data_IF_959172872121
#
_entry.id   IF_959172872121
#
_cell.length_a   1.000
_cell.length_b   1.000
_cell.length_c   1.000
_cell.angle_alpha   90.00
_cell.angle_beta   90.00
_cell.angle_gamma   90.00
#
_symmetry.space_group_name_H-M   'P 1'
#
loop_
_entity.id
_entity.type
_entity.pdbx_description
1 polymer ?
#
# COMPACT_ATOMS: atom_id res chain seq x y z
N UNK A 1 -13.07 -35.25 9.14
CA UNK A 1 -12.51 -35.46 10.44
C UNK A 1 -12.39 -33.96 11.57
N UNK A 2 -13.05 -34.21 12.92
CA UNK A 2 -13.55 -32.72 13.78
C UNK A 2 -12.09 -32.57 14.39
N UNK A 3 -11.91 -31.22 14.43
CA UNK A 3 -10.76 -30.37 15.44
C UNK A 3 -12.04 -29.85 16.74
N UNK A 4 -10.68 -29.94 17.76
CA UNK A 4 -10.84 -29.53 18.74
C UNK A 4 -11.30 -27.98 19.00
N UNK A 5 -11.80 -27.66 20.19
CA UNK A 5 -12.25 -25.88 19.92
C UNK A 5 -11.18 -25.72 20.57
N UNK A 6 -10.02 -26.01 20.76
CA UNK A 6 -8.91 -25.32 21.34
C UNK A 6 -7.80 -25.30 20.48
N UNK A 7 -7.93 -25.83 19.22
CA UNK A 7 -7.41 -25.64 18.33
C UNK A 7 -7.67 -23.83 17.59
N UNK A 8 -8.75 -24.25 17.14
CA UNK A 8 -9.69 -22.46 16.90
C UNK A 8 -9.16 -21.04 18.03
N UNK A 9 -8.91 -21.35 19.12
CA UNK A 9 -8.89 -20.39 20.13
C UNK A 9 -7.05 -20.28 20.15
N UNK A 10 -5.91 -20.99 20.14
CA UNK A 10 -4.99 -21.25 19.40
C UNK A 10 -4.55 -20.46 18.20
N UNK A 11 -5.48 -20.88 17.37
CA UNK A 11 -5.16 -19.99 15.87
C UNK A 11 -5.35 -18.20 16.09
N UNK A 12 -6.82 -18.20 16.98
CA UNK A 12 -7.45 -16.44 17.44
C UNK A 12 -5.73 -16.19 18.18
N UNK A 13 -5.43 -16.86 19.43
CA UNK A 13 -4.37 -15.88 19.93
C UNK A 13 -3.20 -16.12 19.16
N UNK A 14 -2.99 -16.82 18.05
CA UNK A 14 -1.56 -16.48 16.73
C UNK A 14 -2.17 -15.33 16.21
N UNK A 15 -3.07 -15.26 15.60
CA UNK A 15 -3.77 -13.64 14.79
C UNK A 15 -3.65 -12.84 15.39
N UNK A 16 -4.21 -12.74 16.50
CA UNK A 16 -4.63 -11.66 17.56
C UNK A 16 -2.75 -10.75 18.11
N UNK A 17 -1.98 -11.87 18.68
CA UNK A 17 -0.59 -11.14 18.58
C UNK A 17 -0.24 -10.64 17.11
N UNK A 18 -0.37 -11.34 16.44
CA UNK A 18 0.48 -10.28 14.84
C UNK A 18 -0.54 -9.37 14.45
N UNK A 19 -1.21 -9.09 14.94
CA UNK A 19 -2.24 -8.31 15.08
C UNK A 19 -2.96 -7.73 13.75
N UNK A 20 -3.40 -9.43 13.48
CA UNK A 20 -4.13 -9.69 12.10
C UNK A 20 -5.43 -9.68 12.70
N UNK A 21 -6.17 -9.60 13.34
CA UNK A 21 -7.25 -9.65 14.11
C UNK A 21 -7.61 -8.65 16.05
N UNK A 22 -8.24 -8.20 15.50
CA UNK A 22 -8.49 -7.48 16.94
C UNK A 22 -9.25 -8.02 18.30
N UNK A 23 -10.24 -8.90 17.93
CA UNK A 23 -11.04 -9.29 18.59
C UNK A 23 -11.63 -10.72 18.55
N UNK A 24 -12.16 -11.13 19.36
CA UNK A 24 -13.18 -13.31 19.08
C UNK A 24 -14.03 -12.85 18.23
N UNK A 25 -15.11 -11.86 18.20
CA UNK A 25 -15.58 -11.31 17.41
C UNK A 25 -15.56 -11.07 16.04
N UNK A 26 -13.98 -10.06 15.60
CA UNK A 26 -13.75 -10.12 14.56
C UNK A 26 -13.60 -11.72 13.93
N UNK A 27 -12.51 -12.36 14.31
CA UNK A 27 -12.15 -13.48 14.25
C UNK A 27 -13.62 -14.67 14.17
N UNK A 28 -14.44 -14.12 14.62
CA UNK A 28 -15.54 -15.40 14.31
C UNK A 28 -16.45 -14.95 13.39
N UNK A 29 -16.26 -13.35 13.05
CA UNK A 29 -17.30 -13.00 11.92
C UNK A 29 -16.33 -13.21 10.11
N UNK A 30 -15.12 -12.33 10.45
CA UNK A 30 -14.19 -12.35 9.18
C UNK A 30 -13.44 -13.24 8.38
N UNK A 31 -13.02 -14.02 9.75
CA UNK A 31 -12.43 -15.41 9.69
C UNK A 31 -13.14 -16.70 9.68
N UNK A 32 -13.91 -17.33 10.23
CA UNK A 32 -14.63 -18.05 10.24
C UNK A 32 -15.80 -17.65 9.64
N UNK A 33 -16.57 -16.98 9.13
CA UNK A 33 -17.94 -16.61 8.78
C UNK A 33 -18.89 -17.17 9.51
N UNK A 34 -18.74 -16.86 10.54
CA UNK A 34 -19.81 -17.54 11.75
C UNK A 34 -20.47 -16.36 12.36
N UNK A 35 -21.60 -16.57 12.94
CA UNK A 35 -22.00 -15.50 14.35
C UNK A 35 -20.71 -15.23 15.08
N UNK A 36 -21.38 -13.45 15.98
CA UNK A 36 -19.91 -13.20 16.45
C UNK A 36 -19.92 -13.80 17.56
N UNK A 37 -20.01 -14.05 17.97
CA UNK A 37 -20.21 -15.36 19.73
C UNK A 37 -20.37 -16.71 19.37
N UNK A 38 -19.15 -17.45 18.40
CA UNK A 38 -19.69 -18.45 17.85
C UNK A 38 -18.24 -19.09 18.37
N UNK A 39 -17.00 -18.29 18.55
CA UNK A 39 -15.86 -18.91 19.40
C UNK A 39 -15.80 -19.04 20.63
N UNK A 40 -16.76 -18.01 21.43
CA UNK A 40 -16.86 -18.27 22.72
C UNK A 40 -18.31 -18.79 22.89
N UNK A 41 -19.14 -19.43 22.14
CA UNK A 41 -20.23 -20.10 22.44
C UNK A 41 -19.76 -21.55 22.44
N UNK A 42 -19.21 -21.83 21.27
CA UNK A 42 -17.81 -23.18 20.90
C UNK A 42 -17.05 -23.81 22.08
N UNK A 43 -16.55 -22.57 22.86
CA UNK A 43 -15.36 -22.77 24.18
C UNK A 43 -16.27 -22.83 25.04
N UNK A 44 -17.23 -22.59 25.30
CA UNK A 44 -17.92 -22.41 26.69
C UNK A 44 -18.52 -24.00 26.50
N UNK A 45 -19.00 -24.77 25.61
CA UNK A 45 -19.73 -25.66 25.64
C UNK A 45 -18.35 -27.03 24.99
N UNK A 46 -17.30 -26.86 24.97
CA UNK A 46 -16.28 -27.96 24.92
C UNK A 46 -16.49 -28.40 23.57
N UNK A 47 -17.08 -28.22 22.63
CA UNK A 47 -17.56 -28.47 21.28
C UNK A 47 -16.47 -28.74 19.99
N UNK A 48 -16.55 -29.94 19.50
CA UNK A 48 -16.02 -29.91 17.82
C UNK A 48 -16.10 -28.58 16.99
N UNK A 49 -15.07 -28.40 16.70
CA UNK A 49 -15.00 -27.68 15.16
C UNK A 49 -15.58 -28.09 14.13
N UNK A 50 -16.73 -27.98 13.04
CA UNK A 50 -16.65 -28.94 11.71
C UNK A 50 -15.61 -28.37 11.03
N UNK A 51 -15.53 -29.49 10.37
CA UNK A 51 -14.05 -29.24 9.33
C UNK A 51 -14.47 -28.12 8.17
N UNK A 52 -16.18 -28.20 7.80
CA UNK A 52 -15.83 -26.92 6.72
C UNK A 52 -15.78 -25.39 7.50
N UNK A 53 -15.75 -25.22 8.61
CA UNK A 53 -15.26 -23.83 9.46
C UNK A 53 -13.79 -23.87 9.14
N UNK A 54 -12.66 -24.96 9.28
CA UNK A 54 -11.41 -25.35 9.37
C UNK A 54 -11.19 -25.39 7.86
N UNK A 55 -12.08 -25.69 6.68
CA UNK A 55 -11.55 -25.26 5.68
C UNK A 55 -11.96 -23.88 4.82
N UNK A 56 -12.93 -23.26 5.56
CA UNK A 56 -13.51 -21.79 5.38
C UNK A 56 -12.26 -21.14 5.90
N UNK A 57 -11.56 -21.28 7.47
CA UNK A 57 -10.46 -20.46 7.88
C UNK A 57 -8.97 -20.72 6.75
N UNK A 58 -9.05 -21.72 6.32
CA UNK A 58 -7.57 -22.08 5.68
C UNK A 58 -7.83 -21.41 4.24
N UNK A 59 -9.19 -21.27 3.81
CA UNK A 59 -9.39 -21.10 3.00
C UNK A 59 -9.47 -19.08 2.54
N UNK A 60 -9.89 -19.19 3.40
CA UNK A 60 -9.89 -17.20 4.05
C UNK A 60 -7.97 -16.73 4.23
N UNK A 61 -7.35 -17.77 5.14
CA UNK A 61 -5.95 -16.91 5.13
C UNK A 61 -5.78 -17.66 3.77
N UNK A 62 -5.72 -18.20 2.76
CA UNK A 62 -5.09 -18.67 1.38
C UNK A 62 -5.33 -17.21 0.84
N UNK A 63 -5.90 -16.72 0.62
CA UNK A 63 -6.67 -15.96 0.14
C UNK A 63 -6.32 -14.14 0.42
N UNK A 64 -6.07 -13.99 2.08
CA UNK A 64 -5.52 -13.07 2.67
C UNK A 64 -4.19 -13.09 1.92
N UNK A 65 -3.59 -14.22 2.47
CA UNK A 65 -2.01 -14.27 1.63
C UNK A 65 -1.64 -13.89 -0.19
N UNK A 66 -2.62 -14.47 -0.80
CA UNK A 66 -2.88 -13.83 -2.10
C UNK A 66 -3.06 -12.28 -2.79
N UNK A 67 -3.68 -11.63 -1.79
CA UNK A 67 -3.88 -10.53 -2.21
C UNK A 67 -2.77 -9.72 -1.19
N UNK A 68 -2.31 -9.93 -0.45
CA UNK A 68 -0.57 -9.47 0.01
C UNK A 68 0.28 -9.49 -1.11
N UNK A 69 0.44 -10.36 -1.40
CA UNK A 69 1.43 -10.79 -2.46
C UNK A 69 1.63 -9.77 -4.12
N UNK A 70 0.09 -9.67 -4.33
CA UNK A 70 -0.20 -8.97 -5.52
C UNK A 70 -0.14 -7.39 -4.99
N UNK A 71 -0.37 -7.08 -4.32
CA UNK A 71 0.27 -5.77 -3.39
C UNK A 71 1.37 -5.29 -3.38
N UNK A 72 1.85 -6.41 -2.74
CA UNK A 72 3.55 -6.61 -2.70
C UNK A 72 4.33 -6.16 -4.48
N UNK A 73 3.96 -7.06 -5.19
CA UNK A 73 4.14 -6.66 -6.50
C UNK A 73 3.87 -5.68 -7.57
N UNK A 74 2.64 -5.11 -6.97
CA UNK A 74 1.97 -3.89 -7.61
C UNK A 74 2.94 -2.23 -6.57
N UNK A 75 3.06 -2.44 -5.63
CA UNK A 75 3.80 -1.87 -5.09
C UNK A 75 5.62 -1.86 -5.43
N UNK A 76 6.22 -2.81 -5.60
CA UNK A 76 7.43 -3.25 -6.22
C UNK A 76 7.73 -2.05 -7.92
N UNK A 77 6.85 -2.57 -8.59
CA UNK A 77 6.61 -2.04 -9.66
C UNK A 77 6.47 -0.75 -9.54
N UNK A 78 5.69 0.19 -8.83
CA UNK A 78 5.37 1.57 -8.39
C UNK A 78 6.70 2.06 -8.40
N UNK A 79 7.48 1.61 -7.02
CA UNK A 79 9.11 1.78 -6.41
C UNK A 79 9.91 1.99 -7.86
N UNK A 80 9.99 0.56 -8.67
CA UNK A 80 10.77 0.58 -9.74
C UNK A 80 10.76 1.88 -10.87
N UNK A 81 9.52 1.97 -10.58
CA UNK A 81 9.12 3.23 -11.63
C UNK A 81 9.22 4.91 -11.35
N UNK A 82 9.43 4.82 -10.25
CA UNK A 82 9.44 6.05 -9.63
C UNK A 82 11.36 5.87 -8.97
N UNK A 83 11.64 4.74 -9.46
CA UNK A 83 13.14 5.16 -9.17
C UNK A 83 14.34 5.43 -10.63
N UNK A 84 13.08 5.12 -11.77
CA UNK A 84 13.64 5.28 -12.93
C UNK A 84 13.21 6.69 -13.38
N UNK A 85 12.36 7.18 -12.93
CA UNK A 85 11.81 9.11 -12.88
C UNK A 85 12.78 9.51 -11.80
N UNK A 86 13.22 9.09 -11.09
CA UNK A 86 13.96 9.82 -10.29
C UNK A 86 15.37 9.89 -11.01
N UNK A 87 15.90 9.24 -11.39
CA UNK A 87 17.30 8.93 -12.09
C UNK A 87 17.43 9.88 -13.14
N UNK A 88 16.10 10.03 -14.08
CA UNK A 88 16.23 10.51 -15.20
C UNK A 88 16.05 12.42 -14.83
N UNK A 89 15.34 12.50 -13.93
CA UNK A 89 15.18 13.83 -13.25
C UNK A 89 16.67 14.46 -12.59
N UNK A 90 17.39 13.28 -11.85
CA UNK A 90 19.36 13.81 -11.32
C UNK A 90 19.79 14.19 -12.34
N UNK A 91 19.78 13.24 -13.90
CA UNK A 91 20.22 13.68 -15.04
C UNK A 91 20.22 15.18 -15.48
N UNK A 92 18.69 15.27 -15.72
CA UNK A 92 18.28 16.67 -16.34
C UNK A 92 19.01 17.56 -15.33
N UNK A 93 18.81 17.44 -14.00
CA UNK A 93 19.79 18.44 -12.96
C UNK A 93 20.91 18.73 -13.52
N UNK A 94 21.58 17.77 -13.39
CA UNK A 94 23.03 17.48 -13.71
C UNK A 94 23.43 18.24 -14.82
N UNK A 95 22.54 18.24 -16.09
CA UNK A 95 22.50 19.32 -17.41
C UNK A 95 22.33 20.59 -16.70
N UNK A 96 21.53 20.65 -16.38
CA UNK A 96 21.06 22.29 -16.15
C UNK A 96 22.05 22.83 -15.55
N UNK A 97 22.77 22.16 -14.48
CA UNK A 97 23.80 22.75 -13.43
C UNK A 97 25.13 22.94 -14.44
N UNK A 98 25.39 21.99 -14.62
CA UNK A 98 26.76 22.53 -15.69
C UNK A 98 26.37 23.67 -17.19
N UNK A 99 25.11 23.58 -17.73
CA UNK A 99 24.99 24.83 -18.94
C UNK A 99 24.77 25.66 -17.89
N UNK A 100 24.27 26.00 -16.47
CA UNK A 100 24.17 27.43 -15.56
C UNK A 100 25.80 27.89 -15.47
N UNK A 101 26.88 27.13 -15.50
CA UNK A 101 27.95 27.94 -15.15
C UNK A 101 29.07 28.20 -16.13
N UNK A 102 28.84 29.24 -16.86
CA UNK A 102 30.48 29.93 -17.77
C UNK A 102 30.66 31.06 -16.10
N UNK A 103 31.69 30.85 -16.09
CA UNK A 103 32.79 31.55 -15.16
C UNK A 103 33.08 32.58 -15.74
N UNK A 104 32.58 33.83 -14.88
CA UNK A 104 32.70 35.23 -15.33
C UNK A 104 32.32 36.23 -16.60
N UNK A 105 32.08 37.44 -16.89
CA UNK A 105 30.81 38.49 -16.38
C UNK A 105 30.68 39.05 -17.37
N UNK A 106 28.76 39.02 -17.39
CA UNK A 106 28.57 39.33 -18.53
C UNK A 106 27.02 40.14 -18.59
N UNK A 107 26.63 40.86 -17.17
CA UNK A 107 25.46 41.60 -17.16
C UNK A 107 23.92 41.75 -17.94
N UNK A 108 24.68 41.06 -19.10
CA UNK A 108 23.11 41.43 -20.27
C UNK A 108 22.57 40.33 -20.16
N UNK A 109 23.09 39.35 -20.43
CA UNK A 109 22.36 37.51 -20.90
C UNK A 109 21.41 37.34 -19.48
N UNK A 110 21.93 37.36 -18.16
CA UNK A 110 20.95 36.87 -16.74
C UNK A 110 19.41 37.55 -17.60
N UNK A 111 19.44 38.75 -17.71
CA UNK A 111 18.16 39.42 -17.35
C UNK A 111 16.91 38.65 -18.87
N UNK A 112 17.80 38.42 -19.48
CA UNK A 112 17.03 37.71 -20.98
C UNK A 112 16.28 36.22 -20.75
N UNK A 113 16.80 35.45 -19.56
CA UNK A 113 16.64 34.24 -19.71
C UNK A 113 15.58 34.23 -18.48
N UNK A 114 16.19 35.01 -17.17
CA UNK A 114 15.08 35.79 -16.58
C UNK A 114 13.55 36.15 -16.67
N UNK A 115 13.96 36.93 -17.77
CA UNK A 115 12.45 37.44 -18.75
C UNK A 115 11.75 36.36 -19.29
N UNK A 116 12.78 35.17 -19.99
CA UNK A 116 11.84 33.95 -20.82
C UNK A 116 11.17 33.54 -19.70
N UNK A 117 12.16 32.96 -18.59
CA UNK A 117 11.40 31.91 -17.82
C UNK A 117 10.21 32.46 -16.94
N UNK A 118 9.91 33.46 -16.93
CA UNK A 118 8.66 34.51 -16.41
C UNK A 118 7.82 34.17 -17.25
N UNK A 119 7.61 34.10 -18.73
CA UNK A 119 6.99 34.50 -19.60
C UNK A 119 6.31 32.94 -19.53
N UNK A 120 7.12 32.32 -19.58
CA UNK A 120 6.85 30.79 -19.79
C UNK A 120 6.03 30.16 -18.68
N UNK A 121 6.43 30.49 -17.57
CA UNK A 121 5.23 30.65 -16.00
C UNK A 121 4.07 31.40 -16.18
N UNK A 122 3.90 32.42 -16.36
CA UNK A 122 2.71 33.30 -16.65
C UNK A 122 2.04 32.32 -17.52
N UNK A 123 2.30 32.10 -18.90
CA UNK A 123 1.80 31.51 -19.77
C UNK A 123 0.83 30.02 -19.10
N UNK A 124 1.38 29.51 -18.73
CA UNK A 124 1.05 28.23 -17.22
C UNK A 124 0.09 28.29 -16.87
N UNK A 125 -0.48 29.87 -16.41
CA UNK A 125 -1.33 29.96 -15.16
C UNK A 125 -2.89 30.79 -16.14
N UNK A 126 -2.69 30.92 -17.31
CA UNK A 126 -4.02 31.39 -18.15
C UNK A 126 -4.95 30.34 -18.12
N UNK A 127 -6.12 30.24 -17.45
CA UNK A 127 -7.19 29.30 -17.98
C UNK A 127 -7.62 29.56 -19.18
N UNK A 128 -8.26 28.69 -19.95
CA UNK A 128 -8.61 28.59 -21.15
C UNK A 128 -10.53 28.42 -21.05
N UNK A 129 -10.70 29.94 -21.35
CA UNK A 129 -12.00 30.14 -21.56
C UNK A 129 -12.35 29.93 -22.81
N UNK A 130 -13.17 28.88 -23.12
CA UNK A 130 -13.86 28.42 -24.75
C UNK A 130 -15.03 28.96 -24.18
N UNK A 131 -15.26 29.90 -25.67
CA UNK A 131 -16.58 30.34 -26.25
C UNK A 131 -16.74 29.23 -27.50
#
# INVERSE_FOLDING_TARGET
>A
MTHDIAFLEKVYERMHQAGLVESKVEFSTRMLGKGPSYLTSMSARDRNVPQEVVAHLRDRIAADINDIDIQAGELEEQLRRCKLEQAHRREMVGWIAEDGCPAEPGTGRKARLLANWLDIVRSSLAPSVRY
#
